data_IF_181308951843
#
_entry.id   IF_181308951843
#
_cell.length_a   1.000
_cell.length_b   1.000
_cell.length_c   1.000
_cell.angle_alpha   90.00
_cell.angle_beta   90.00
_cell.angle_gamma   90.00
#
_symmetry.space_group_name_H-M   'P 1'
#
loop_
_entity.id
_entity.type
_entity.pdbx_description
1 polymer ?
#
# COMPACT_ATOMS: atom_id res chain seq x y z
N UNK A 1 11.93 -32.79 27.44
CA UNK A 1 11.82 -32.24 26.56
C UNK A 1 12.75 -30.61 27.06
N UNK A 2 12.41 -30.29 28.30
CA UNK A 2 12.94 -28.61 28.79
C UNK A 2 14.62 -29.08 28.66
N UNK A 3 15.63 -29.93 28.59
CA UNK A 3 16.54 -30.04 28.98
C UNK A 3 17.58 -29.93 27.43
N UNK A 4 16.74 -29.92 26.44
CA UNK A 4 16.77 -30.04 24.88
C UNK A 4 17.25 -28.82 24.64
N UNK A 5 15.73 -28.06 24.91
CA UNK A 5 15.76 -26.51 24.15
C UNK A 5 16.54 -26.01 25.16
N UNK A 6 16.15 -26.05 26.31
CA UNK A 6 17.54 -25.48 27.27
C UNK A 6 19.20 -25.57 26.58
N UNK A 7 19.44 -26.25 26.18
CA UNK A 7 20.49 -26.44 25.86
C UNK A 7 21.07 -25.83 24.36
N UNK A 8 20.10 -26.15 23.58
CA UNK A 8 20.06 -25.18 22.27
C UNK A 8 19.93 -24.07 22.34
N UNK A 9 19.30 -23.64 23.47
CA UNK A 9 19.49 -22.07 23.56
C UNK A 9 20.39 -21.31 23.89
N UNK A 10 21.29 -22.33 25.12
CA UNK A 10 22.46 -22.00 25.49
C UNK A 10 23.51 -21.93 24.43
N UNK A 11 23.88 -22.94 23.75
CA UNK A 11 24.82 -23.59 22.65
C UNK A 11 24.37 -22.46 21.51
N UNK A 12 23.29 -22.17 21.22
CA UNK A 12 22.83 -21.43 20.12
C UNK A 12 23.39 -20.04 19.92
N UNK A 13 22.73 -19.43 21.35
CA UNK A 13 22.66 -18.18 21.53
C UNK A 13 23.59 -17.33 22.55
N UNK A 14 23.39 -18.09 23.96
CA UNK A 14 24.35 -17.40 25.01
C UNK A 14 26.19 -17.69 24.48
N UNK A 15 26.70 -19.23 23.83
CA UNK A 15 27.81 -19.28 23.76
C UNK A 15 28.67 -18.79 22.58
N UNK A 16 27.50 -18.88 21.74
CA UNK A 16 27.96 -18.49 20.36
C UNK A 16 28.18 -17.64 19.75
N UNK A 17 26.75 -16.63 19.80
CA UNK A 17 27.24 -15.70 19.85
C UNK A 17 28.23 -14.13 20.05
N UNK A 18 28.06 -14.45 21.72
CA UNK A 18 29.46 -13.46 21.96
C UNK A 18 30.60 -13.93 21.47
N UNK A 19 30.96 -14.69 20.87
CA UNK A 19 31.93 -15.35 20.43
C UNK A 19 32.05 -15.15 18.69
N UNK A 20 31.03 -14.81 18.56
CA UNK A 20 30.79 -14.31 16.47
C UNK A 20 30.82 -12.62 17.02
N UNK A 21 30.81 -11.92 17.92
CA UNK A 21 30.74 -10.22 17.87
C UNK A 21 32.33 -10.51 17.23
N UNK A 22 31.73 -9.43 16.15
CA UNK A 22 33.49 -8.93 15.28
C UNK A 22 33.72 -7.65 16.19
N UNK A 23 35.12 -7.81 16.40
CA UNK A 23 35.80 -7.51 17.55
C UNK A 23 36.49 -5.82 17.19
N UNK A 24 36.25 -5.25 16.38
CA UNK A 24 36.53 -3.76 15.60
C UNK A 24 35.50 -3.27 15.41
N UNK A 25 33.98 -3.74 15.53
CA UNK A 25 32.83 -2.98 15.60
C UNK A 25 31.80 -3.06 17.16
N UNK A 26 32.29 -4.01 17.87
CA UNK A 26 31.64 -4.80 18.87
C UNK A 26 29.99 -4.98 18.62
N UNK A 27 29.77 -5.50 17.36
CA UNK A 27 28.56 -6.28 17.18
C UNK A 27 28.65 -7.07 16.53
N UNK A 28 27.67 -7.96 16.48
CA UNK A 28 27.03 -8.94 15.56
C UNK A 28 27.24 -8.78 13.72
N UNK A 29 27.85 -9.72 13.18
CA UNK A 29 27.34 -9.16 11.68
C UNK A 29 27.00 -10.11 11.35
N UNK A 30 26.14 -10.78 10.74
CA UNK A 30 25.23 -11.66 10.04
C UNK A 30 25.95 -11.86 8.31
N UNK A 31 25.68 -12.69 7.33
CA UNK A 31 26.03 -13.25 6.50
C UNK A 31 24.33 -13.38 5.75
N UNK A 32 23.99 -12.57 4.74
CA UNK A 32 22.37 -13.17 4.20
C UNK A 32 22.84 -13.92 2.71
N UNK A 33 22.33 -15.28 3.19
CA UNK A 33 22.16 -15.61 1.71
C UNK A 33 21.08 -15.80 1.34
N UNK A 34 21.02 -15.36 0.01
CA UNK A 34 19.87 -15.19 -1.13
C UNK A 34 19.42 -16.31 -1.63
N UNK A 35 20.37 -17.31 -1.64
CA UNK A 35 20.57 -18.31 -3.04
C UNK A 35 20.13 -19.70 -2.84
N UNK A 36 20.66 -20.07 -0.79
CA UNK A 36 21.21 -21.35 -0.89
C UNK A 36 19.43 -22.05 -0.02
N UNK A 37 18.41 -21.28 0.15
CA UNK A 37 17.58 -21.99 0.70
C UNK A 37 16.65 -22.10 -0.39
N UNK A 38 15.93 -23.88 -0.25
CA UNK A 38 15.21 -24.29 -1.81
C UNK A 38 13.82 -24.07 -1.80
N UNK A 39 13.71 -23.46 -0.46
CA UNK A 39 12.14 -22.25 -0.28
C UNK A 39 11.77 -21.09 -0.92
N UNK A 40 13.38 -20.58 -1.36
CA UNK A 40 13.52 -19.40 -1.79
C UNK A 40 13.29 -18.20 -0.58
N UNK A 41 13.67 -18.24 0.37
CA UNK A 41 13.95 -17.62 1.48
C UNK A 41 15.44 -17.17 1.72
N UNK A 42 15.17 -15.78 1.79
CA UNK A 42 16.77 -15.32 2.40
C UNK A 42 17.02 -16.14 3.96
N UNK A 43 18.09 -17.02 4.11
CA UNK A 43 18.70 -17.44 4.82
C UNK A 43 19.59 -16.54 5.15
N UNK A 44 20.14 -16.40 6.87
CA UNK A 44 20.93 -15.83 7.40
C UNK A 44 22.36 -16.64 7.78
N UNK A 45 23.52 -16.64 7.81
CA UNK A 45 24.62 -17.27 8.48
C UNK A 45 25.30 -16.34 9.54
N UNK A 46 26.39 -17.04 10.28
CA UNK A 46 27.34 -16.75 10.64
C UNK A 46 27.15 -15.33 10.89
N UNK A 47 26.28 -15.01 12.20
CA UNK A 47 25.34 -16.27 12.86
C UNK A 47 24.13 -15.89 12.07
N UNK A 48 23.36 -16.94 12.21
CA UNK A 48 21.95 -16.85 11.89
C UNK A 48 21.52 -16.16 12.91
N UNK A 49 20.64 -14.71 12.29
CA UNK A 49 20.30 -13.94 13.34
C UNK A 49 18.25 -13.69 13.14
N UNK A 50 18.32 -14.78 11.60
CA UNK A 50 16.35 -14.82 11.51
C UNK A 50 15.91 -15.51 12.72
N UNK A 51 16.57 -16.55 13.26
CA UNK A 51 15.71 -17.31 14.01
C UNK A 51 15.77 -17.28 15.36
N UNK A 52 15.52 -16.12 15.55
CA UNK A 52 15.96 -15.66 17.42
C UNK A 52 14.49 -15.80 18.11
N UNK A 53 14.34 -16.51 19.05
CA UNK A 53 13.83 -17.24 19.97
C UNK A 53 12.35 -16.29 20.22
N UNK A 54 11.65 -16.60 20.48
CA UNK A 54 10.52 -15.58 20.32
C UNK A 54 9.11 -16.15 21.93
N UNK A 55 8.89 -17.56 21.51
CA UNK A 55 7.99 -18.29 21.78
C UNK A 55 7.93 -18.74 23.33
N UNK A 56 8.66 -18.97 23.83
CA UNK A 56 9.13 -18.91 25.44
C UNK A 56 9.66 -17.92 26.16
N UNK A 57 9.31 -17.98 27.48
CA UNK A 57 10.31 -17.11 28.57
C UNK A 57 11.32 -16.46 28.39
N UNK A 58 12.53 -17.87 28.43
CA UNK A 58 13.76 -17.25 28.20
C UNK A 58 14.45 -17.42 26.95
N UNK A 59 13.30 -17.64 25.48
CA UNK A 59 13.50 -17.26 24.60
C UNK A 59 13.06 -15.62 24.29
N UNK A 60 12.40 -14.94 24.69
CA UNK A 60 12.08 -13.52 25.20
C UNK A 60 13.13 -13.09 25.22
N UNK A 61 13.85 -13.38 26.77
CA UNK A 61 14.69 -12.85 27.01
C UNK A 61 16.49 -12.68 26.39
N UNK A 62 16.23 -13.69 25.93
CA UNK A 62 17.47 -14.01 24.85
C UNK A 62 17.28 -13.10 23.56
N UNK A 63 15.84 -12.59 23.58
CA UNK A 63 16.09 -11.79 22.15
C UNK A 63 15.77 -10.15 22.39
N UNK A 64 16.17 -9.75 23.91
CA UNK A 64 16.27 -8.39 24.45
C UNK A 64 17.87 -8.29 24.40
N UNK A 65 18.62 -9.28 23.92
CA UNK A 65 19.80 -9.02 23.75
C UNK A 65 20.30 -8.27 23.00
N UNK A 66 19.16 -8.69 21.94
CA UNK A 66 19.34 -7.40 20.53
C UNK A 66 19.08 -6.00 20.30
N UNK A 67 20.31 -5.28 20.80
CA UNK A 67 19.99 -4.03 21.09
C UNK A 67 20.56 -3.46 20.19
N UNK A 68 20.06 -2.41 18.98
CA UNK A 68 20.37 -1.86 17.70
C UNK A 68 21.46 -0.44 18.35
N UNK A 69 22.34 -0.21 17.68
CA UNK A 69 23.58 0.98 17.96
C UNK A 69 22.95 1.86 18.32
N UNK A 70 23.44 2.67 19.40
CA UNK A 70 23.16 3.66 20.33
C UNK A 70 23.02 4.85 18.88
N UNK A 71 21.76 5.57 18.86
CA UNK A 71 20.96 6.40 18.11
C UNK A 71 20.63 5.49 16.89
N UNK A 72 20.39 4.23 16.93
CA UNK A 72 19.95 3.36 15.84
C UNK A 72 18.35 2.83 16.56
N UNK A 73 17.65 2.56 15.45
CA UNK A 73 15.62 2.20 16.18
C UNK A 73 15.97 0.57 15.01
N UNK A 74 15.45 -0.53 15.83
CA UNK A 74 15.13 -1.24 15.10
C UNK A 74 13.32 -1.00 14.28
N UNK A 75 13.60 -0.91 12.85
CA UNK A 75 12.39 -0.25 12.65
C UNK A 75 11.44 -0.99 10.98
N UNK A 76 9.96 -0.95 11.02
CA UNK A 76 9.08 -1.64 9.78
C UNK A 76 8.34 -0.46 10.19
N UNK A 77 7.90 -0.23 8.60
CA UNK A 77 6.82 0.72 8.32
C UNK A 77 5.46 -0.14 6.80
N UNK A 78 4.54 0.65 7.26
CA UNK A 78 3.32 -0.03 6.31
C UNK A 78 2.38 0.91 5.28
N UNK A 79 1.65 0.08 4.23
CA UNK A 79 1.07 1.04 3.20
C UNK A 79 -0.43 1.41 3.58
N UNK A 80 -1.16 2.14 2.90
CA UNK A 80 -2.70 1.99 2.91
C UNK A 80 -3.43 3.04 1.55
N UNK A 81 -4.45 2.46 1.58
CA UNK A 81 -4.98 3.59 0.50
C UNK A 81 -6.69 4.14 1.53
N UNK A 82 -6.12 5.29 1.83
CA UNK A 82 -7.84 6.42 2.56
C UNK A 82 -8.83 5.93 2.17
N UNK A 83 -8.61 6.67 0.71
CA UNK A 83 -9.78 6.85 -0.14
C UNK A 83 -10.85 5.48 -0.16
N UNK A 84 -10.21 4.73 0.31
CA UNK A 84 -11.37 3.34 0.63
C UNK A 84 -12.44 3.46 1.72
N UNK A 85 -12.45 4.35 2.53
CA UNK A 85 -13.43 5.02 3.44
C UNK A 85 -14.46 5.64 2.65
N UNK A 86 -14.12 6.39 1.48
CA UNK A 86 -15.28 7.15 1.33
C UNK A 86 -16.86 6.32 0.46
N UNK A 87 -16.73 4.68 -0.46
CA UNK A 87 -17.75 4.33 -0.42
C UNK A 87 -18.73 3.54 0.42
N UNK A 88 -18.37 3.35 1.34
CA UNK A 88 -18.97 2.79 2.62
C UNK A 88 -19.82 4.16 3.25
N UNK A 89 -18.99 5.24 3.57
CA UNK A 89 -19.72 5.70 4.10
C UNK A 89 -20.26 6.78 3.40
N UNK A 90 -20.54 7.01 2.04
CA UNK A 90 -21.09 7.70 0.75
C UNK A 90 -22.40 6.55 0.76
N UNK A 91 -22.05 5.25 0.90
CA UNK A 91 -23.25 4.77 0.28
C UNK A 91 -24.52 4.97 2.13
N UNK A 92 -23.67 4.65 2.93
CA UNK A 92 -24.77 5.31 4.34
C UNK A 92 -25.25 6.18 4.81
N UNK A 93 -24.59 7.11 3.90
CA UNK A 93 -24.84 8.45 3.28
C UNK A 93 -26.16 8.66 2.93
N UNK A 94 -26.33 8.03 1.57
CA UNK A 94 -27.36 7.97 1.04
C UNK A 94 -28.66 7.03 1.16
N UNK A 95 -28.41 6.35 1.54
CA UNK A 95 -29.28 5.21 2.49
C UNK A 95 -29.74 6.07 3.40
N UNK A 96 -29.40 6.98 4.65
CA UNK A 96 -30.19 7.39 5.75
C UNK A 96 -30.25 8.91 5.86
N UNK A 97 -30.43 9.27 4.47
CA UNK A 97 -30.84 10.82 3.66
C UNK A 97 -29.58 11.98 4.39
N UNK A 98 -28.69 11.53 4.65
CA UNK A 98 -27.36 12.92 5.08
C UNK A 98 -27.25 13.52 4.50
N UNK A 99 -27.10 14.65 4.77
CA UNK A 99 -26.24 16.24 4.24
C UNK A 99 -25.19 15.60 3.95
N UNK A 100 -24.84 16.68 2.75
CA UNK A 100 -23.01 16.76 2.14
C UNK A 100 -22.10 16.92 3.44
N UNK A 101 -22.62 18.20 3.58
CA UNK A 101 -21.87 18.57 5.26
C UNK A 101 -21.67 17.06 6.32
N UNK A 102 -22.69 15.87 6.50
CA UNK A 102 -22.26 14.90 7.14
C UNK A 102 -21.38 13.89 6.62
N UNK A 103 -21.39 13.94 5.20
CA UNK A 103 -20.44 13.10 4.63
C UNK A 103 -19.56 13.18 4.54
N UNK A 104 -19.44 14.55 4.14
CA UNK A 104 -17.82 15.41 4.33
C UNK A 104 -16.89 15.10 6.09
N UNK A 105 -17.93 15.26 6.81
CA UNK A 105 -17.57 14.84 8.27
C UNK A 105 -16.83 13.48 8.10
N UNK A 106 -17.67 12.68 7.67
CA UNK A 106 -17.64 11.38 7.93
C UNK A 106 -16.07 10.69 7.00
N UNK A 107 -16.02 10.87 6.00
CA UNK A 107 -15.03 10.93 5.17
C UNK A 107 -13.64 11.73 6.04
N UNK A 108 -13.74 12.71 6.68
CA UNK A 108 -12.69 13.31 7.28
C UNK A 108 -12.27 12.77 8.77
N UNK A 109 -13.44 12.03 9.11
CA UNK A 109 -13.07 11.10 9.99
C UNK A 109 -12.30 9.83 9.97
N UNK A 110 -12.88 9.18 8.81
CA UNK A 110 -12.34 8.11 8.68
C UNK A 110 -10.88 7.62 7.76
N UNK A 111 -10.41 8.95 7.10
CA UNK A 111 -9.37 9.69 6.78
C UNK A 111 -8.33 9.60 7.99
N UNK A 112 -8.60 10.74 8.91
CA UNK A 112 -8.01 10.80 10.36
C UNK A 112 -7.91 9.24 10.78
N UNK A 113 -8.55 8.63 11.19
CA UNK A 113 -8.43 7.67 11.94
C UNK A 113 -7.65 6.71 10.80
N UNK A 114 -7.57 6.08 9.61
CA UNK A 114 -6.55 5.60 8.94
C UNK A 114 -5.29 5.69 8.76
N UNK A 115 -4.85 6.97 9.13
CA UNK A 115 -3.79 7.84 8.34
C UNK A 115 -2.60 7.59 9.63
N UNK A 116 -3.51 8.08 10.95
CA UNK A 116 -3.12 8.26 12.29
C UNK A 116 -2.73 6.16 12.35
N UNK A 117 -3.57 5.39 12.47
CA UNK A 117 -3.28 4.13 12.64
C UNK A 117 -1.83 3.40 11.83
N UNK A 118 -2.27 4.05 10.51
CA UNK A 118 -0.48 3.67 9.62
C UNK A 118 0.33 4.11 10.17
N UNK A 119 0.10 5.58 10.38
CA UNK A 119 1.48 5.64 11.25
C UNK A 119 2.33 5.67 12.70
N UNK A 120 1.14 5.01 13.63
CA UNK A 120 1.24 4.50 14.64
C UNK A 120 1.42 2.79 14.62
N UNK A 121 0.67 2.14 13.73
CA UNK A 121 1.10 0.88 13.60
C UNK A 121 1.43 -0.11 12.17
N UNK A 122 2.03 -0.79 11.98
CA UNK A 122 2.83 -1.14 11.10
C UNK A 122 1.98 -2.68 10.78
N UNK A 123 1.42 -2.83 10.32
CA UNK A 123 0.79 -4.02 9.86
C UNK A 123 1.72 -4.95 8.94
N UNK A 124 2.47 -4.45 8.10
CA UNK A 124 3.13 -5.26 7.30
C UNK A 124 4.09 -5.99 7.82
N UNK A 125 4.95 -5.37 9.07
CA UNK A 125 6.08 -6.63 9.71
C UNK A 125 5.41 -7.27 10.34
N UNK A 126 4.26 -7.54 10.69
CA UNK A 126 3.34 -8.47 10.96
C UNK A 126 2.57 -9.61 10.10
N UNK A 127 2.92 -9.42 8.58
CA UNK A 127 2.21 -9.89 7.40
C UNK A 127 0.62 -9.95 7.79
N UNK A 128 0.09 -8.50 8.49
CA UNK A 128 -1.22 -8.36 8.26
C UNK A 128 -1.39 -7.49 6.81
N UNK A 129 -2.74 -7.57 6.32
CA UNK A 129 -3.24 -6.78 5.16
C UNK A 129 -3.54 -5.28 5.89
N UNK A 130 -3.69 -4.23 5.01
CA UNK A 130 -4.17 -2.77 5.42
C UNK A 130 -5.28 -2.88 5.81
N UNK A 131 -6.40 -3.65 5.17
CA UNK A 131 -7.55 -3.63 5.45
C UNK A 131 -8.07 -3.67 7.04
N UNK A 132 -7.16 -4.48 8.03
CA UNK A 132 -7.39 -4.86 8.84
C UNK A 132 -7.38 -3.60 9.52
N UNK A 133 -6.59 -1.86 8.68
CA UNK A 133 -6.71 -0.60 9.61
C UNK A 133 -8.35 0.34 8.76
N UNK A 134 -8.53 -0.05 7.76
CA UNK A 134 -9.68 0.26 6.98
C UNK A 134 -11.05 0.14 7.54
N UNK A 135 -11.06 -1.46 7.74
CA UNK A 135 -12.45 -1.40 8.59
C UNK A 135 -12.89 -0.62 10.25
N UNK A 136 -12.37 -0.39 10.53
CA UNK A 136 -11.91 0.63 11.61
C UNK A 136 -12.32 1.80 11.48
N UNK A 137 -11.48 2.41 10.57
CA UNK A 137 -11.91 4.25 9.62
C UNK A 137 -12.81 3.86 9.62
N UNK A 138 -13.44 3.08 8.51
CA UNK A 138 -14.72 2.76 7.71
C UNK A 138 -15.94 3.42 8.55
N UNK A 139 -15.80 2.25 9.97
CA UNK A 139 -16.75 2.50 11.27
C UNK A 139 -16.80 3.25 11.62
N UNK A 140 -15.40 4.18 12.06
CA UNK A 140 -15.50 5.15 12.62
C UNK A 140 -16.15 6.23 11.97
N UNK A 141 -15.66 6.72 10.33
CA UNK A 141 -16.50 7.38 9.46
C UNK A 141 -18.05 7.88 9.17
N UNK A 142 -18.43 6.07 8.98
CA UNK A 142 -19.86 6.07 9.39
C UNK A 142 -20.39 6.56 10.52
N UNK A 143 -20.20 6.34 11.52
CA UNK A 143 -20.52 7.00 12.74
C UNK A 143 -20.21 8.56 13.03
N UNK A 144 -19.41 8.89 12.55
CA UNK A 144 -19.29 10.23 12.38
C UNK A 144 -20.34 10.78 11.33
N UNK A 145 -20.47 10.74 10.54
CA UNK A 145 -21.50 10.66 9.34
C UNK A 145 -22.99 10.94 9.92
N UNK A 146 -23.10 9.57 10.75
CA UNK A 146 -24.46 9.78 11.47
C UNK A 146 -24.42 10.28 12.90
N UNK A 147 -23.51 10.75 12.85
CA UNK A 147 -23.56 11.64 14.60
C UNK A 147 -23.81 10.53 15.82
N UNK A 148 -23.36 9.34 15.79
CA UNK A 148 -23.25 8.31 16.76
C UNK A 148 -22.95 8.70 18.06
N UNK A 149 -22.76 8.39 19.28
CA UNK A 149 -22.73 8.62 20.33
C UNK A 149 -20.99 7.77 20.64
N UNK A 150 -19.67 8.92 20.83
CA UNK A 150 -18.43 7.77 21.03
C UNK A 150 -18.76 6.29 21.70
N UNK A 151 -20.04 5.98 22.46
CA UNK A 151 -19.19 4.76 22.59
C UNK A 151 -20.38 3.70 21.59
N UNK A 152 -20.65 3.83 21.04
CA UNK A 152 -21.27 3.20 19.88
C UNK A 152 -20.13 3.11 18.62
N UNK A 153 -19.75 4.38 18.66
CA UNK A 153 -18.58 4.34 17.57
C UNK A 153 -17.31 3.72 18.12
N UNK A 154 -17.01 3.29 19.30
CA UNK A 154 -15.97 2.27 19.72
C UNK A 154 -16.57 1.28 19.81
N UNK A 155 -17.84 0.74 19.88
CA UNK A 155 -17.84 -0.68 19.50
C UNK A 155 -17.85 -1.24 18.36
N UNK A 156 -18.33 -0.07 17.28
CA UNK A 156 -18.06 -0.41 16.00
C UNK A 156 -16.54 -0.41 15.31
N UNK A 157 -16.28 0.42 16.02
CA UNK A 157 -14.32 -0.01 15.60
C UNK A 157 -13.58 -1.11 15.75
N UNK A 158 -13.96 -1.73 17.30
CA UNK A 158 -13.78 -2.72 17.98
C UNK A 158 -14.32 -4.31 16.77
N UNK A 159 -15.50 -4.15 16.47
CA UNK A 159 -15.80 -5.44 15.73
C UNK A 159 -15.46 -5.41 14.40
N UNK A 160 -15.40 -3.60 13.79
CA UNK A 160 -14.87 -4.12 12.60
C UNK A 160 -13.61 -4.18 12.45
N UNK A 161 -12.42 -4.12 13.41
CA UNK A 161 -11.08 -4.66 13.49
C UNK A 161 -10.92 -6.05 13.24
N UNK A 162 -12.20 -6.75 14.18
CA UNK A 162 -12.21 -7.91 14.48
C UNK A 162 -12.33 -9.17 13.53
N UNK A 163 -13.31 -8.30 12.11
CA UNK A 163 -13.55 -9.44 10.95
C UNK A 163 -13.06 -8.79 9.62
N UNK A 164 -12.17 -7.58 9.93
CA UNK A 164 -11.35 -7.44 8.76
C UNK A 164 -9.63 -7.60 8.84
N UNK A 165 -9.57 -8.50 9.80
CA UNK A 165 -7.86 -8.89 9.83
C UNK A 165 -8.14 -10.02 9.35
N UNK A 166 -7.09 -9.79 8.01
CA UNK A 166 -6.73 -10.94 7.22
C UNK A 166 -4.87 -10.93 7.40
N UNK A 167 -4.63 -12.25 6.78
CA UNK A 167 -3.24 -11.70 6.42
C UNK A 167 -2.68 -11.34 5.29
N UNK A 168 -1.78 -11.02 4.88
CA UNK A 168 -1.12 -10.33 3.82
C UNK A 168 -0.69 -11.17 2.56
N UNK A 169 -1.55 -12.39 2.73
CA UNK A 169 -1.40 -13.61 1.45
C UNK A 169 -2.17 -12.95 0.43
N UNK A 170 -3.05 -12.07 0.45
CA UNK A 170 -3.97 -11.16 -1.01
C UNK A 170 -3.50 -10.42 -1.41
N UNK A 171 -1.86 -9.86 -0.82
CA UNK A 171 -0.80 -9.28 -2.07
C UNK A 171 0.44 -9.76 -2.30
N UNK A 172 0.78 -11.41 -2.20
CA UNK A 172 2.18 -11.63 -2.36
C UNK A 172 1.96 -12.99 -2.96
N UNK A 173 2.70 -13.51 -3.86
CA UNK A 173 2.78 -14.97 -5.13
C UNK A 173 1.80 -14.82 -6.31
N UNK A 174 1.04 -15.57 -6.36
CA UNK A 174 -0.10 -15.29 -7.21
C UNK A 174 -1.28 -14.57 -7.03
N UNK A 175 -1.04 -13.04 -7.18
CA UNK A 175 -1.97 -12.13 -6.81
C UNK A 175 -3.26 -12.22 -7.40
N UNK A 176 -4.23 -12.49 -7.19
CA UNK A 176 -5.40 -12.63 -7.70
C UNK A 176 -6.33 -11.70 -7.17
N UNK A 177 -7.47 -11.46 -7.86
CA UNK A 177 -8.45 -10.43 -8.31
C UNK A 177 -9.34 -10.16 -6.77
N UNK A 178 -8.73 -10.72 -5.83
CA UNK A 178 -9.30 -10.79 -4.20
C UNK A 178 -8.34 -9.28 -3.65
N UNK A 179 -7.22 -8.96 -4.30
CA UNK A 179 -6.95 -7.82 -3.74
C UNK A 179 -7.48 -6.59 -4.33
N UNK A 180 -8.09 -6.37 -5.16
CA UNK A 180 -8.70 -5.39 -5.34
C UNK A 180 -10.39 -5.43 -4.86
N UNK A 181 -10.74 -6.66 -4.55
CA UNK A 181 -11.94 -6.55 -3.64
C UNK A 181 -11.84 -6.62 -2.31
N UNK A 182 -10.58 -6.71 -1.43
CA UNK A 182 -10.63 -6.70 0.17
C UNK A 182 -11.17 -5.62 0.39
N UNK A 183 -10.63 -4.31 0.35
CA UNK A 183 -10.94 -2.66 0.67
C UNK A 183 -12.47 -2.55 0.47
N UNK A 184 -13.57 -3.07 -0.27
CA UNK A 184 -14.65 -3.44 -0.45
C UNK A 184 -15.22 -4.03 0.29
N UNK A 185 -14.76 -5.17 0.67
CA UNK A 185 -14.88 -6.52 1.76
C UNK A 185 -15.22 -5.69 3.10
N UNK A 186 -13.97 -4.82 3.50
CA UNK A 186 -13.63 -4.26 4.90
C UNK A 186 -14.74 -3.15 4.78
N UNK A 187 -15.00 -2.19 3.80
CA UNK A 187 -16.30 -1.60 4.06
C UNK A 187 -17.51 -2.28 4.35
N UNK A 188 -17.90 -3.13 3.58
CA UNK A 188 -18.95 -3.74 3.50
C UNK A 188 -19.08 -4.27 5.20
N UNK A 189 -17.92 -5.04 5.87
CA UNK A 189 -18.15 -5.51 7.50
C UNK A 189 -17.98 -4.23 8.09
N UNK A 190 -17.61 -2.78 7.77
CA UNK A 190 -17.87 -1.65 8.83
C UNK A 190 -19.31 -1.56 8.50
N UNK A 191 -20.11 -1.01 7.75
CA UNK A 191 -21.59 -0.61 7.78
C UNK A 191 -22.15 -1.88 8.44
N UNK A 192 -22.08 -3.42 8.58
CA UNK A 192 -22.24 -4.49 9.34
C UNK A 192 -22.09 -3.90 10.68
N UNK A 193 -20.69 -4.03 11.07
CA UNK A 193 -20.44 -3.58 12.50
C UNK A 193 -21.16 -2.74 13.03
N UNK A 194 -21.65 -1.15 12.30
CA UNK A 194 -21.98 0.04 12.43
C UNK A 194 -23.72 -0.49 13.11
N UNK A 195 -23.88 -1.61 11.97
CA UNK A 195 -25.57 -1.44 12.45
C UNK A 195 -26.29 -2.28 13.30
N UNK A 196 -25.35 -3.62 13.40
CA UNK A 196 -25.01 -4.73 14.72
C UNK A 196 -25.25 -3.57 15.88
N UNK A 197 -24.31 -2.97 15.92
CA UNK A 197 -24.08 -1.97 17.49
C UNK A 197 -25.07 -1.20 17.72
N UNK A 198 -25.68 -0.59 16.62
CA UNK A 198 -26.90 0.23 17.00
C UNK A 198 -28.33 -0.65 17.25
N UNK A 199 -28.33 -2.21 16.53
CA UNK A 199 -29.45 -3.19 17.30
C UNK A 199 -29.37 -3.73 18.79
N UNK A 200 -28.04 -2.96 19.63
CA UNK A 200 -27.59 -3.64 20.94
C UNK A 200 -27.10 -4.43 21.09
N UNK A 201 -26.09 -4.85 19.67
CA UNK A 201 -24.97 -6.10 20.07
C UNK A 201 -24.04 -5.05 20.45
N UNK A 202 -23.06 -5.97 21.29
CA UNK A 202 -21.37 -5.16 21.43
C UNK A 202 -20.52 -6.43 20.54
N UNK A 203 -19.25 -5.31 21.02
CA UNK A 203 -18.42 -6.02 19.99
C UNK A 203 -17.07 -7.06 21.14
N UNK A 204 -16.19 -7.83 20.46
CA UNK A 204 -15.03 -8.53 21.37
C UNK A 204 -14.44 -6.78 21.78
N UNK A 205 -14.51 -6.73 23.24
CA UNK A 205 -13.89 -5.48 23.77
C UNK A 205 -13.00 -5.68 24.96
N UNK A 206 -11.79 -5.14 25.48
CA UNK A 206 -10.94 -4.10 24.00
C UNK A 206 -10.64 -5.32 23.02
N UNK A 207 -10.68 -4.71 22.08
CA UNK A 207 -10.07 -5.49 20.65
C UNK A 207 -9.11 -5.85 20.07
N UNK A 208 -8.19 -4.22 20.72
CA UNK A 208 -7.11 -4.31 20.41
C UNK A 208 -6.24 -4.68 21.54
N UNK A 209 -6.05 -4.34 22.91
CA UNK A 209 -5.43 -4.22 24.10
C UNK A 209 -5.87 -5.76 24.86
N UNK A 210 -7.10 -6.13 24.69
CA UNK A 210 -7.66 -7.36 25.24
C UNK A 210 -6.81 -8.48 25.70
N UNK A 211 -6.73 -9.49 26.58
CA UNK A 211 -5.80 -10.33 26.71
C UNK A 211 -5.89 -11.19 25.29
N UNK A 212 -6.89 -11.93 25.06
CA UNK A 212 -6.79 -12.16 23.26
C UNK A 212 -6.77 -11.16 22.58
N UNK A 213 -6.46 -10.26 22.43
CA UNK A 213 -6.75 -9.11 21.53
C UNK A 213 -5.76 -9.08 20.12
N UNK A 214 -5.79 -8.17 19.40
CA UNK A 214 -5.08 -8.39 18.57
C UNK A 214 -3.66 -7.53 18.36
N UNK A 215 -2.64 -6.89 19.41
CA UNK A 215 -1.79 -6.47 19.95
C UNK A 215 -1.25 -7.59 20.52
N UNK A 216 -2.09 -8.76 21.35
CA UNK A 216 -1.17 -9.57 22.12
C UNK A 216 -1.22 -11.13 21.26
N UNK A 217 -2.03 -10.97 20.32
CA UNK A 217 -1.48 -12.27 19.38
C UNK A 217 -0.96 -12.17 18.02
N UNK A 218 -1.56 -11.07 17.36
CA UNK A 218 -1.08 -10.77 16.13
C UNK A 218 -0.26 -9.73 15.33
N UNK A 219 0.33 -8.88 16.66
CA UNK A 219 0.86 -7.75 16.46
C UNK A 219 2.54 -8.33 17.31
N UNK A 220 2.85 -7.45 18.25
CA UNK A 220 4.08 -7.50 18.75
C UNK A 220 4.29 -7.79 19.99
N UNK A 221 3.12 -8.54 20.55
CA UNK A 221 2.68 -9.53 21.96
C UNK A 221 1.75 -8.74 23.04
N UNK A 222 1.37 -9.11 23.88
CA UNK A 222 0.48 -8.79 24.81
C UNK A 222 1.09 -7.32 25.80
N UNK A 223 2.58 -7.34 25.69
CA UNK A 223 3.41 -6.13 26.42
C UNK A 223 3.72 -4.82 25.14
N UNK A 224 3.07 -5.03 24.05
CA UNK A 224 3.29 -4.40 23.61
C UNK A 224 2.10 -2.74 23.17
N UNK A 225 3.08 -1.79 23.02
CA UNK A 225 2.80 -0.38 22.92
C UNK A 225 2.89 0.05 21.76
N UNK A 226 1.29 0.84 21.28
CA UNK A 226 0.97 1.61 19.66
C UNK A 226 0.91 2.88 19.98
N UNK A 227 1.52 4.27 19.47
CA UNK A 227 1.19 5.56 19.95
C UNK A 227 0.64 5.81 18.37
N UNK A 228 -0.99 6.02 18.11
CA UNK A 228 -1.40 6.59 17.53
C UNK A 228 -1.52 8.08 17.33
N UNK A 229 -1.26 8.61 16.36
CA UNK A 229 -1.07 9.94 16.60
C UNK A 229 -2.39 10.85 16.13
N UNK A 230 -3.14 10.81 17.43
CA UNK A 230 -4.61 11.28 16.97
C UNK A 230 -4.75 13.04 17.37
N UNK A 231 -5.74 13.41 16.52
CA UNK A 231 -5.67 15.03 17.35
C UNK A 231 -6.36 15.17 18.53
N UNK A 232 -5.80 16.21 19.34
CA UNK A 232 -6.58 16.93 20.41
C UNK A 232 -7.77 17.52 19.82
N UNK A 233 -8.47 17.10 21.13
CA UNK A 233 -10.02 17.92 21.35
C UNK A 233 -9.87 19.68 20.97
N UNK A 234 -10.53 20.08 19.82
CA UNK A 234 -10.42 20.59 19.19
C UNK A 234 -9.50 21.42 18.01
N UNK A 235 -8.63 20.19 18.18
CA UNK A 235 -7.77 20.08 16.79
C UNK A 235 -8.47 19.83 15.31
N UNK A 236 -7.95 20.30 14.26
CA UNK A 236 -8.57 20.23 12.82
C UNK A 236 -8.21 18.73 12.51
N UNK A 237 -9.02 17.90 12.02
CA UNK A 237 -9.07 16.50 11.30
C UNK A 237 -8.22 16.99 10.14
N UNK A 238 -6.73 16.85 9.86
CA UNK A 238 -5.92 17.41 8.75
C UNK A 238 -5.25 15.80 8.19
N UNK A 239 -5.36 15.12 8.85
CA UNK A 239 -4.64 13.44 7.82
C UNK A 239 -4.62 13.61 6.71
N UNK A 240 -6.09 13.60 6.37
CA UNK A 240 -5.77 14.00 4.70
C UNK A 240 -5.05 14.58 3.96
N UNK A 241 -4.46 15.25 4.56
CA UNK A 241 -3.44 16.74 3.50
C UNK A 241 -2.96 16.02 3.55
N UNK A 242 -2.07 14.53 4.19
CA UNK A 242 -0.65 13.66 4.63
C UNK A 242 -0.95 12.20 3.46
N UNK A 243 -1.91 12.74 2.27
CA UNK A 243 -2.20 11.41 1.52
C UNK A 243 -1.59 12.24 0.36
N UNK A 244 -1.19 11.17 -0.62
CA UNK A 244 -0.35 11.26 -2.15
C UNK A 244 -1.52 11.12 -3.58
N UNK A 245 -1.51 12.13 -4.24
CA UNK A 245 -2.28 11.76 -5.37
C UNK A 245 -1.61 10.62 -6.39
N UNK A 246 -1.90 9.83 -7.16
CA UNK A 246 -1.14 8.87 -8.25
C UNK A 246 -2.44 9.87 -9.46
N UNK A 247 -0.95 10.04 -10.49
CA UNK A 247 -1.28 10.67 -11.42
C UNK A 247 -1.65 9.44 -12.19
N UNK A 248 -0.23 8.42 -12.53
CA UNK A 248 -0.75 7.41 -13.02
C UNK A 248 -1.78 6.53 -12.51
N UNK A 249 -2.45 5.53 -13.29
CA UNK A 249 -2.47 3.76 -12.54
C UNK A 249 -1.55 3.22 -13.07
N UNK A 250 -0.72 3.10 -11.99
CA UNK A 250 0.44 2.17 -11.46
C UNK A 250 0.49 1.91 -10.05
N UNK A 251 1.47 1.26 -9.80
CA UNK A 251 1.95 1.27 -8.33
C UNK A 251 2.70 2.34 -7.83
N UNK A 252 2.63 2.57 -6.83
CA UNK A 252 3.24 4.11 -6.39
C UNK A 252 4.53 4.23 -6.38
N UNK A 253 5.43 3.69 -6.28
CA UNK A 253 6.57 3.76 -5.94
C UNK A 253 7.10 3.59 -7.43
N UNK A 254 6.45 3.58 -8.57
CA UNK A 254 6.65 3.65 -10.14
C UNK A 254 6.54 5.10 -10.45
N UNK A 255 5.65 5.91 -9.69
CA UNK A 255 5.13 7.16 -10.24
C UNK A 255 6.24 7.84 -10.97
N UNK A 256 7.11 8.12 -9.23
CA UNK A 256 8.15 9.17 -10.16
C UNK A 256 9.07 8.91 -10.92
N UNK A 257 8.77 7.31 -11.30
CA UNK A 257 10.48 6.68 -12.22
C UNK A 257 9.34 6.62 -13.89
N UNK A 258 7.74 6.72 -13.54
CA UNK A 258 7.15 6.97 -14.81
C UNK A 258 7.69 8.84 -15.48
N UNK A 259 7.49 9.72 -14.51
CA UNK A 259 7.34 11.07 -15.16
C UNK A 259 9.01 10.86 -15.24
N UNK A 260 10.07 10.77 -14.93
CA UNK A 260 11.39 10.54 -14.83
C UNK A 260 12.08 9.69 -16.33
N UNK A 261 10.97 8.70 -16.69
CA UNK A 261 11.44 8.56 -17.81
C UNK A 261 10.57 9.13 -18.86
N UNK A 262 9.54 9.75 -18.86
CA UNK A 262 9.18 11.18 -19.82
C UNK A 262 10.09 12.07 -19.97
N UNK A 263 10.87 12.83 -18.95
CA UNK A 263 11.91 13.35 -18.70
C UNK A 263 13.06 13.49 -19.25
N UNK A 264 13.34 11.97 -19.27
CA UNK A 264 14.76 11.18 -20.00
C UNK A 264 14.67 10.85 -21.61
N UNK A 265 13.51 10.98 -22.32
CA UNK A 265 13.35 10.60 -23.50
C UNK A 265 13.75 11.61 -24.08
N UNK A 266 14.10 12.67 -24.40
CA UNK A 266 14.21 13.66 -24.86
C UNK A 266 15.89 13.82 -25.15
N UNK A 267 16.51 13.41 -23.91
CA UNK A 267 17.69 13.05 -23.71
C UNK A 267 18.50 12.18 -24.37
N UNK A 268 17.62 11.05 -24.58
CA UNK A 268 17.73 9.59 -25.06
C UNK A 268 17.81 9.96 -26.51
N UNK A 269 17.18 10.33 -27.30
CA UNK A 269 16.45 10.45 -28.51
C UNK A 269 16.07 8.75 -29.09
N UNK A 270 16.73 8.42 -29.62
CA UNK A 270 16.90 7.23 -30.02
C UNK A 270 16.77 5.73 -28.78
N UNK A 271 15.76 5.06 -28.83
CA UNK A 271 16.05 4.36 -27.86
C UNK A 271 16.67 2.96 -28.66
N UNK A 272 16.85 2.57 -29.49
CA UNK A 272 17.19 1.31 -30.33
C UNK A 272 18.43 1.32 -30.06
N UNK A 273 19.34 2.31 -29.46
CA UNK A 273 20.70 2.44 -29.18
C UNK A 273 20.93 2.84 -28.36
N UNK A 274 20.27 2.13 -26.79
CA UNK A 274 20.42 2.23 -25.39
C UNK A 274 21.21 0.60 -25.29
N UNK A 275 21.56 0.65 -24.88
CA UNK A 275 22.41 -0.57 -24.30
C UNK A 275 22.22 -1.17 -23.23
N UNK A 276 21.86 -0.59 -21.99
CA UNK A 276 21.28 -1.23 -20.80
C UNK A 276 20.53 0.49 -20.12
N UNK A 277 19.93 -0.07 -19.44
CA UNK A 277 19.17 0.93 -18.15
C UNK A 277 19.07 0.06 -16.60
N UNK A 278 19.99 1.34 -15.40
CA UNK A 278 20.30 0.77 -14.50
C UNK A 278 19.20 1.60 -13.42
N UNK A 279 18.52 1.28 -12.54
CA UNK A 279 17.49 1.92 -11.81
C UNK A 279 17.99 1.87 -10.33
N UNK A 280 18.58 2.62 -9.97
CA UNK A 280 19.06 2.92 -8.67
C UNK A 280 17.44 2.99 -7.43
N UNK A 281 17.23 2.43 -6.72
CA UNK A 281 16.32 2.99 -5.75
C UNK A 281 15.98 2.24 -4.79
N UNK A 282 14.52 2.44 -4.22
CA UNK A 282 14.46 1.75 -2.27
C UNK A 282 14.49 0.05 -2.47
N UNK A 283 15.21 0.06 -1.40
CA UNK A 283 15.03 -1.48 -1.14
C UNK A 283 13.26 -2.30 -1.30
N UNK A 284 12.37 -1.42 -1.08
CA UNK A 284 10.98 -1.42 -1.45
C UNK A 284 10.76 -1.56 -2.93
N UNK A 285 11.11 -0.91 -3.46
CA UNK A 285 11.14 -0.89 -5.40
C UNK A 285 11.77 -1.92 -5.95
N UNK A 286 13.34 -1.96 -5.21
CA UNK A 286 14.23 -3.60 -5.78
C UNK A 286 13.52 -4.55 -5.94
N UNK A 287 12.80 -4.62 -4.28
CA UNK A 287 12.83 -6.47 -4.11
C UNK A 287 11.17 -6.58 -4.12
N UNK A 288 10.06 -5.35 -4.63
CA UNK A 288 8.84 -5.25 -4.60
C UNK A 288 8.10 -5.55 -5.90
N UNK A 289 9.00 -4.61 -6.58
CA UNK A 289 8.47 -4.37 -8.35
C UNK A 289 9.40 -3.90 -8.87
N UNK A 290 10.48 -4.67 -8.59
CA UNK A 290 11.76 -4.67 -9.26
C UNK A 290 12.92 -5.60 -9.92
N UNK A 291 13.67 -6.16 -10.20
CA UNK A 291 14.60 -7.46 -10.86
C UNK A 291 14.77 -7.94 -9.54
N UNK A 292 14.96 -7.55 -8.01
CA UNK A 292 15.28 -8.15 -6.81
C UNK A 292 14.13 -8.52 -6.53
N UNK A 293 12.73 -8.80 -7.13
CA UNK A 293 12.10 -9.48 -6.67
C UNK A 293 12.09 -11.05 -7.07
N UNK A 294 12.67 -11.59 -7.97
CA UNK A 294 13.32 -12.85 -8.35
C UNK A 294 12.04 -13.63 -8.80
N UNK A 295 11.12 -12.43 -9.63
CA UNK A 295 9.64 -12.73 -9.75
C UNK A 295 10.07 -12.40 -11.72
N UNK A 296 10.10 -14.55 -12.21
CA UNK A 296 10.39 -13.93 -13.65
C UNK A 296 9.16 -13.18 -14.64
N UNK A 297 7.95 -13.60 -13.86
CA UNK A 297 6.56 -13.07 -14.46
C UNK A 297 6.08 -11.18 -14.67
N UNK A 298 7.51 -11.02 -13.91
CA UNK A 298 7.26 -9.25 -14.33
C UNK A 298 8.56 -9.36 -15.20
N UNK A 299 8.88 -9.77 -16.16
CA UNK A 299 9.35 -10.11 -17.68
C UNK A 299 8.91 -10.43 -18.61
N UNK A 300 7.77 -10.85 -18.25
CA UNK A 300 6.76 -11.55 -19.08
C UNK A 300 5.74 -10.87 -19.68
N UNK A 301 5.59 -10.50 -21.50
CA UNK A 301 4.62 -9.62 -22.21
C UNK A 301 3.61 -10.39 -21.48
N UNK A 302 3.42 -12.04 -21.51
CA UNK A 302 1.83 -12.21 -21.32
C UNK A 302 1.45 -12.20 -19.56
N UNK A 303 1.98 -11.96 -19.33
CA UNK A 303 1.67 -11.61 -17.59
C UNK A 303 0.26 -11.00 -17.35
N UNK A 304 -0.39 -11.05 -16.45
CA UNK A 304 -1.85 -10.25 -16.25
C UNK A 304 -1.26 -8.47 -15.77
N UNK A 305 -2.23 -7.59 -16.01
CA UNK A 305 -2.50 -5.98 -15.78
C UNK A 305 -2.06 -5.95 -14.65
N UNK A 306 -2.24 -7.28 -13.22
CA UNK A 306 -2.05 -6.94 -12.29
C UNK A 306 -0.49 -7.17 -11.73
N UNK A 307 0.22 -8.07 -12.00
CA UNK A 307 1.51 -8.04 -12.31
C UNK A 307 2.34 -7.19 -13.15
N UNK A 308 2.05 -6.58 -14.63
CA UNK A 308 2.38 -5.21 -15.56
C UNK A 308 2.96 -4.29 -14.58
N UNK A 309 1.16 -4.25 -13.73
CA UNK A 309 1.45 -2.95 -12.83
C UNK A 309 2.50 -2.58 -11.37
N UNK A 310 3.26 -3.81 -11.36
CA UNK A 310 4.29 -4.30 -10.38
C UNK A 310 5.62 -4.55 -11.21
N UNK A 311 5.74 -4.37 -12.41
CA UNK A 311 7.01 -4.43 -12.88
C UNK A 311 7.72 -3.14 -13.29
N UNK A 312 8.37 -2.84 -12.78
CA UNK A 312 9.19 -1.25 -12.68
C UNK A 312 9.70 -1.04 -14.32
N UNK A 313 10.72 -2.27 -14.29
CA UNK A 313 11.01 -1.98 -15.85
C UNK A 313 10.56 -2.56 -17.34
N UNK A 314 8.78 -2.64 -17.14
CA UNK A 314 7.91 -2.53 -17.97
C UNK A 314 7.42 -1.31 -18.00
N UNK A 315 7.07 -0.54 -16.85
CA UNK A 315 6.57 0.41 -16.74
C UNK A 315 7.24 1.61 -16.96
N UNK A 316 8.97 1.51 -16.85
CA UNK A 316 9.64 2.19 -17.34
C UNK A 316 9.67 2.37 -18.79
N UNK A 317 10.40 0.79 -19.08
CA UNK A 317 10.22 0.95 -20.85
C UNK A 317 8.73 2.04 -21.49
N UNK A 318 7.78 1.27 -21.05
CA UNK A 318 6.72 2.32 -22.19
C UNK A 318 6.42 3.33 -21.63
N UNK A 319 7.05 4.25 -20.63
CA UNK A 319 6.42 5.67 -19.86
C UNK A 319 7.72 5.69 -21.24
N UNK A 320 9.16 5.78 -21.03
CA UNK A 320 10.05 6.12 -22.17
C UNK A 320 9.45 5.81 -23.72
N UNK A 321 9.12 5.15 -24.21
CA UNK A 321 8.18 4.80 -25.66
C UNK A 321 7.14 5.58 -25.90
N UNK A 322 6.50 5.76 -24.75
CA UNK A 322 4.96 6.61 -25.00
C UNK A 322 4.93 8.04 -24.85
N UNK A 323 6.08 8.58 -23.91
CA UNK A 323 6.13 9.85 -22.96
C UNK A 323 4.67 9.97 -22.08
N UNK A 324 4.14 8.71 -21.78
CA UNK A 324 3.36 8.94 -20.89
C UNK A 324 3.04 8.15 -20.65
N UNK A 325 1.61 7.84 -19.29
CA UNK A 325 1.01 6.49 -19.18
C UNK A 325 0.06 6.66 -19.38
N UNK A 326 -0.84 5.66 -19.82
CA UNK A 326 -2.40 5.30 -20.18
C UNK A 326 -3.45 4.00 -18.70
N UNK A 327 -3.81 4.35 -18.25
CA UNK A 327 -4.29 3.49 -17.49
C UNK A 327 -4.93 2.16 -18.14
N UNK A 328 -4.95 1.89 -19.25
CA UNK A 328 -5.61 0.94 -20.38
C UNK A 328 -4.96 0.57 -21.45
N UNK A 329 -4.56 1.30 -22.51
CA UNK A 329 -3.32 1.01 -23.23
C UNK A 329 -2.17 1.06 -23.31
N UNK A 330 -1.85 1.27 -22.19
CA UNK A 330 -0.68 0.70 -21.38
C UNK A 330 -0.32 -0.30 -20.98
N UNK A 331 -1.34 -1.31 -21.13
CA UNK A 331 -1.48 -2.81 -20.38
C UNK A 331 -2.26 -3.23 -21.40
N UNK A 332 -2.39 -2.86 -22.87
CA UNK A 332 -3.29 -3.72 -24.04
C UNK A 332 -1.98 -4.57 -24.50
N UNK A 333 -2.55 -6.25 -24.04
CA UNK A 333 -1.74 -6.93 -24.50
C UNK A 333 -0.82 -6.74 -25.88
N UNK A 334 -1.17 -6.21 -26.71
CA UNK A 334 -0.76 -5.26 -28.49
C UNK A 334 0.46 -4.58 -27.85
N UNK A 335 0.03 -4.17 -26.95
CA UNK A 335 0.96 -2.80 -26.42
C UNK A 335 2.57 -3.54 -25.85
N UNK A 336 2.23 -4.71 -24.73
CA UNK A 336 2.93 -5.15 -24.00
C UNK A 336 4.08 -5.98 -24.82
N UNK A 337 3.19 -6.62 -25.75
CA UNK A 337 3.95 -7.90 -26.80
C UNK A 337 4.74 -7.14 -27.94
N UNK A 338 4.59 -5.63 -27.82
CA UNK A 338 5.48 -5.39 -29.11
C UNK A 338 7.14 -5.47 -28.83
N UNK A 339 7.72 -5.74 -29.81
CA UNK A 339 9.16 -6.20 -29.88
C UNK A 339 10.20 -5.33 -29.66
N UNK A 340 10.08 -4.01 -29.73
CA UNK A 340 10.80 -3.20 -29.23
C UNK A 340 10.71 -2.78 -28.02
N UNK A 341 9.66 -3.32 -27.70
CA UNK A 341 9.26 -2.51 -26.02
C UNK A 341 10.08 -3.84 -25.38
N UNK A 342 9.55 -5.11 -25.69
CA UNK A 342 10.04 -6.44 -25.23
C UNK A 342 12.19 -6.05 -24.53
N UNK A 343 12.21 -5.42 -26.18
CA UNK A 343 13.78 -5.71 -26.29
C UNK A 343 14.14 -4.53 -24.97
N UNK A 344 13.85 -2.90 -24.88
CA UNK A 344 14.30 -2.46 -24.03
C UNK A 344 13.94 -2.47 -22.83
N UNK A 345 12.30 -3.49 -22.47
CA UNK A 345 12.39 -3.74 -21.46
C UNK A 345 13.32 -4.89 -20.83
N UNK A 346 14.49 -5.58 -21.84
CA UNK A 346 15.23 -6.47 -20.83
C UNK A 346 16.32 -6.10 -20.56
N UNK A 347 16.04 -4.61 -21.28
CA UNK A 347 17.53 -3.98 -21.00
C UNK A 347 17.43 -3.60 -19.49
N UNK A 348 16.12 -3.22 -18.81
CA UNK A 348 16.29 -2.30 -17.76
C UNK A 348 16.37 -2.90 -16.48
N UNK A 349 17.18 -3.04 -15.74
CA UNK A 349 17.65 -3.70 -14.31
C UNK A 349 17.21 -2.39 -12.94
N UNK A 350 17.31 -2.97 -12.10
CA UNK A 350 16.98 -2.50 -10.84
C UNK A 350 18.26 -2.90 -9.59
N UNK A 351 18.61 -1.42 -8.93
CA UNK A 351 19.45 -1.81 -7.84
C UNK A 351 19.08 -1.36 -6.70
N UNK A 352 18.97 -1.97 -5.53
CA UNK A 352 19.00 -0.89 -4.36
C UNK A 352 20.17 -0.49 -3.96
N UNK A 353 20.16 1.17 -3.99
CA UNK A 353 20.89 2.02 -3.18
C UNK A 353 20.39 2.35 -1.79
N UNK A 354 21.13 2.23 -1.10
CA UNK A 354 21.57 2.31 0.70
C UNK A 354 20.65 4.24 0.82
N UNK A 355 21.13 4.74 0.32
CA UNK A 355 20.56 6.34 -0.22
C UNK A 355 19.00 6.27 0.25
N UNK A 356 18.93 5.84 -1.11
CA UNK A 356 17.16 6.19 -1.66
C UNK A 356 16.56 4.76 -0.87
N UNK A 357 16.86 3.47 0.24
CA UNK A 357 15.97 3.08 0.82
C UNK A 357 16.61 4.10 2.43
N UNK A 358 17.25 4.81 2.52
CA UNK A 358 17.49 5.57 4.11
C UNK A 358 16.03 6.88 3.77
N UNK A 359 15.83 7.46 2.50
CA UNK A 359 15.00 8.57 2.45
C UNK A 359 13.58 7.98 1.94
N UNK A 360 13.63 6.43 1.47
CA UNK A 360 12.00 6.33 1.65
C UNK A 360 12.11 5.77 3.00
N UNK A 361 12.24 5.49 3.68
CA UNK A 361 11.69 4.99 5.53
C UNK A 361 12.17 6.20 6.07
N UNK A 362 12.37 7.91 5.57
CA UNK A 362 12.42 9.29 6.14
C UNK A 362 10.83 9.56 6.54
N UNK A 363 10.87 9.90 7.88
CA UNK A 363 9.77 10.47 8.75
C UNK A 363 9.62 11.76 8.28
N UNK A 364 10.41 13.10 7.90
CA UNK A 364 10.70 14.25 7.28
C UNK A 364 10.04 13.86 5.86
N UNK A 365 9.12 14.67 5.67
CA UNK A 365 8.29 14.85 4.14
C UNK A 365 9.41 15.14 3.29
N UNK A 366 10.61 16.37 3.46
CA UNK A 366 11.22 16.74 2.41
C UNK A 366 12.37 15.64 2.45
N UNK A 367 12.35 14.88 3.09
CA UNK A 367 13.40 13.90 2.84
C UNK A 367 12.92 12.47 2.36
N UNK A 368 11.47 12.44 2.61
CA UNK A 368 11.00 11.05 1.91
C UNK A 368 10.83 11.42 0.27
N UNK A 369 11.42 9.99 -0.02
CA UNK A 369 11.36 9.61 -1.52
C UNK A 369 11.15 8.29 -2.23
N UNK A 370 10.24 8.24 -2.94
CA UNK A 370 9.68 7.36 -3.59
C UNK A 370 10.72 6.81 -5.05
N UNK A 371 11.23 7.46 -5.64
CA UNK A 371 11.86 7.23 -6.67
C UNK A 371 13.20 7.23 -6.80
N UNK A 372 14.07 7.25 -7.44
CA UNK A 372 15.49 7.19 -7.71
C UNK A 372 16.13 7.56 -8.70
N UNK A 373 17.52 7.53 -9.07
CA UNK A 373 18.22 7.64 -10.23
C UNK A 373 18.57 6.71 -11.20
N UNK A 374 18.19 7.21 -12.52
CA UNK A 374 18.58 6.04 -13.48
C UNK A 374 19.31 6.59 -14.67
N UNK A 375 20.26 5.53 -14.78
CA UNK A 375 21.70 5.65 -15.45
C UNK A 375 21.09 4.34 -16.82
N UNK A 376 21.46 5.29 -18.09
CA UNK A 376 21.09 4.83 -19.48
C UNK A 376 22.36 5.17 -19.96
N UNK A 377 23.04 3.82 -20.04
CA UNK A 377 23.87 3.60 -20.95
C UNK A 377 23.97 3.30 -22.48
N UNK A 378 24.10 4.11 -23.53
CA UNK A 378 24.20 3.77 -25.13
C UNK A 378 25.16 2.79 -25.63
N UNK A 379 24.85 2.41 -26.69
CA UNK A 379 25.76 1.43 -27.32
C UNK A 379 27.17 2.20 -27.76
N UNK A 380 27.11 3.40 -27.98
CA UNK A 380 28.59 4.28 -27.90
C UNK A 380 29.30 4.90 -26.84
N UNK A 381 28.92 3.88 -25.94
CA UNK A 381 29.46 4.23 -24.30
C UNK A 381 28.95 5.43 -23.85
N UNK A 382 28.12 6.36 -24.41
CA UNK A 382 27.76 7.43 -23.69
C UNK A 382 26.92 6.77 -22.69
N UNK A 383 26.95 8.27 -21.76
CA UNK A 383 25.71 8.00 -20.33
C UNK A 383 25.08 8.86 -19.91
N UNK A 384 23.28 8.62 -19.74
CA UNK A 384 22.71 9.53 -19.69
C UNK A 384 21.97 9.41 -18.35
N UNK A 385 22.15 10.44 -17.23
CA UNK A 385 21.69 10.11 -16.26
C UNK A 385 20.30 11.08 -15.70
N UNK A 386 19.54 10.62 -14.96
CA UNK A 386 18.25 11.50 -13.98
C UNK A 386 17.99 10.85 -12.78
N UNK A 387 17.57 11.56 -11.62
CA UNK A 387 17.07 11.44 -10.85
C UNK A 387 15.79 11.94 -10.62
N UNK A 388 14.76 11.41 -9.62
CA UNK A 388 13.29 12.07 -9.54
C UNK A 388 12.96 11.74 -7.95
N UNK A 389 12.97 12.28 -7.01
CA UNK A 389 12.41 11.86 -5.13
C UNK A 389 10.79 11.76 -5.68
N UNK A 390 10.73 12.31 -6.08
CA UNK A 390 8.94 12.44 -6.11
C UNK A 390 8.14 12.08 -7.42
N UNK A 391 7.04 11.78 -7.66
CA UNK A 391 5.94 12.34 -8.67
C UNK A 391 5.90 13.39 -8.73
N UNK A 392 5.51 14.00 -9.99
CA UNK A 392 5.07 15.23 -9.74
C UNK A 392 3.99 15.64 -9.28
N UNK A 393 2.81 14.85 -9.37
CA UNK A 393 1.80 15.31 -8.46
C UNK A 393 1.92 14.82 -7.32
N UNK A 394 2.81 14.60 -6.64
CA UNK A 394 2.72 14.84 -5.34
C UNK A 394 2.91 15.95 -4.74
N UNK A 395 2.11 16.10 -3.18
CA UNK A 395 2.18 17.82 -2.61
C UNK A 395 3.48 18.08 -2.38
N UNK A 396 4.43 17.67 -2.75
CA UNK A 396 5.93 18.25 -2.42
C UNK A 396 6.54 17.91 -3.96
N UNK A 397 5.80 17.27 -5.17
CA UNK A 397 6.08 17.36 -6.35
C UNK A 397 6.49 18.71 -6.97
N UNK A 398 7.01 18.84 -8.73
CA UNK A 398 6.96 19.45 -9.48
C UNK A 398 5.65 20.42 -9.85
N UNK A 399 4.75 19.46 -9.78
CA UNK A 399 3.05 19.79 -10.27
C UNK A 399 2.27 19.62 -9.05
N UNK A 400 2.37 20.02 -7.93
CA UNK A 400 1.29 18.86 -6.80
C UNK A 400 0.20 19.37 -7.57
N UNK A 401 -1.22 18.02 -7.67
CA UNK A 401 -2.23 17.79 -8.50
C UNK A 401 -3.41 19.06 -7.71
N UNK A 402 -3.82 19.77 -8.63
CA UNK A 402 -4.58 21.37 -7.84
C UNK A 402 -6.54 20.39 -8.76
N UNK A 403 -7.17 21.03 -8.41
CA UNK A 403 -8.61 21.09 -8.48
C UNK A 403 -8.80 20.82 -10.32
N UNK A 404 -8.34 21.56 -11.27
CA UNK A 404 -8.18 21.23 -13.01
C UNK A 404 -7.72 19.92 -12.58
N UNK A 405 -6.20 19.30 -12.41
CA UNK A 405 -5.75 18.03 -12.59
C UNK A 405 -6.47 17.11 -12.53
N UNK A 406 -6.97 17.04 -11.20
CA UNK A 406 -8.10 15.95 -10.39
C UNK A 406 -9.49 15.95 -11.39
N UNK A 407 -10.19 16.84 -12.38
CA UNK A 407 -11.62 16.90 -12.69
C UNK A 407 -10.54 16.35 -14.32
N UNK A 408 -9.45 17.22 -15.14
CA UNK A 408 -8.80 16.31 -15.88
C UNK A 408 -8.64 15.01 -15.89
N UNK A 409 -8.42 14.45 -14.48
CA UNK A 409 -7.91 12.59 -14.56
C UNK A 409 -8.90 11.72 -14.40
N UNK A 410 -9.99 12.85 -13.75
CA UNK A 410 -11.57 12.15 -13.57
C UNK A 410 -12.29 11.82 -15.21
N UNK A 411 -12.08 12.98 -15.89
CA UNK A 411 -12.45 12.76 -17.19
C UNK A 411 -12.02 11.85 -18.25
N UNK A 412 -10.02 11.69 -18.35
CA UNK A 412 -9.75 10.87 -18.36
C UNK A 412 -10.16 9.02 -18.33
N UNK A 413 -10.28 8.84 -16.72
CA UNK A 413 -10.73 7.79 -16.30
C UNK A 413 -11.96 7.25 -17.03
N UNK A 414 -12.99 8.37 -17.05
CA UNK A 414 -14.42 8.11 -17.44
C UNK A 414 -14.94 8.36 -18.92
N UNK A 415 -13.69 8.21 -19.58
CA UNK A 415 -14.05 8.22 -21.30
C UNK A 415 -14.12 6.90 -21.61
N UNK A 416 -15.36 7.16 -22.70
CA UNK A 416 -15.86 5.89 -22.99
C UNK A 416 -16.42 5.40 -22.53
N UNK A 417 -16.81 5.51 -20.89
CA UNK A 417 -17.53 4.72 -20.10
C UNK A 417 -18.65 5.59 -19.57
N UNK A 418 -18.52 7.04 -18.81
CA UNK A 418 -19.30 8.10 -18.57
C UNK A 418 -19.65 8.97 -19.65
N UNK A 419 -20.91 8.96 -19.55
CA UNK A 419 -21.31 10.29 -21.14
C UNK A 419 -20.85 11.79 -20.68
N UNK A 420 -20.32 12.65 -21.53
CA UNK A 420 -19.62 13.93 -20.93
C UNK A 420 -20.93 14.87 -20.53
N UNK A 421 -22.06 14.62 -20.66
CA UNK A 421 -22.90 15.47 -19.51
C UNK A 421 -22.71 14.58 -18.24
N UNK A 422 -23.00 13.72 -17.97
CA UNK A 422 -22.91 13.19 -16.92
C UNK A 422 -21.41 12.92 -16.12
N UNK A 423 -20.96 13.24 -16.45
CA UNK A 423 -19.48 13.76 -16.19
C UNK A 423 -19.45 14.96 -15.57
N UNK A 424 -19.92 16.20 -16.17
CA UNK A 424 -20.33 17.67 -16.18
C UNK A 424 -21.37 17.71 -14.78
N UNK A 425 -21.78 17.16 -14.83
CA UNK A 425 -23.31 16.79 -13.54
C UNK A 425 -22.61 16.64 -12.88
N UNK A 426 -21.94 15.35 -12.26
CA UNK A 426 -21.05 14.77 -11.27
C UNK A 426 -20.30 16.21 -10.91
N UNK A 427 -19.37 16.20 -11.39
CA UNK A 427 -18.64 17.47 -11.32
C UNK A 427 -18.92 18.69 -10.77
N UNK A 428 -20.08 19.02 -11.06
CA UNK A 428 -20.97 19.92 -10.56
C UNK A 428 -21.47 20.08 -9.23
N UNK A 429 -21.66 18.87 -9.27
CA UNK A 429 -22.44 18.06 -7.63
C UNK A 429 -21.08 17.75 -6.42
N UNK A 430 -20.01 17.64 -7.14
CA UNK A 430 -19.24 17.66 -5.86
C UNK A 430 -18.58 18.48 -5.46
N UNK A 431 -18.47 19.46 -6.60
CA UNK A 431 -17.81 20.59 -6.18
C UNK A 431 -18.68 21.55 -5.07
N UNK A 432 -19.81 21.27 -4.70
CA UNK A 432 -20.90 21.38 -4.00
C UNK A 432 -20.88 20.38 -2.50
N UNK A 433 -19.70 19.35 -2.49
CA UNK A 433 -20.24 18.64 -1.68
C UNK A 433 -20.85 19.07 -0.35
N UNK A 434 -20.00 19.85 0.12
CA UNK A 434 -20.40 19.87 1.73
C UNK A 434 -21.74 21.29 1.83
N UNK A 435 -22.66 21.56 0.82
CA UNK A 435 -23.59 22.46 0.86
C UNK A 435 -24.77 21.54 0.08
N UNK A 436 -24.38 20.27 -0.21
CA UNK A 436 -25.71 19.34 -0.88
C UNK A 436 -26.59 18.44 0.50
N UNK A 437 -27.78 19.19 0.12
CA UNK A 437 -28.84 18.36 0.40
C UNK A 437 -28.93 16.84 0.96
N UNK A 438 -29.66 16.28 1.49
CA UNK A 438 -30.38 15.16 1.30
C UNK A 438 -30.39 14.17 0.32
N UNK A 439 -31.74 14.92 -0.86
CA UNK A 439 -31.91 14.19 -1.61
C UNK A 439 -30.61 14.71 -2.90
N UNK A 440 -30.14 15.46 -3.22
CA UNK A 440 -28.99 15.42 -4.11
C UNK A 440 -27.50 14.77 -3.88
N UNK A 441 -27.67 14.11 -2.73
CA UNK A 441 -26.24 13.24 -2.50
C UNK A 441 -26.96 12.02 -3.43
N UNK A 442 -27.56 11.28 -3.92
CA UNK A 442 -27.90 10.87 -5.15
C UNK A 442 -26.91 11.06 -6.02
N UNK A 443 -26.93 12.18 -6.67
CA UNK A 443 -26.20 12.51 -7.64
C UNK A 443 -24.30 12.24 -7.16
N UNK A 444 -23.98 12.00 -6.37
CA UNK A 444 -22.75 11.50 -6.15
C UNK A 444 -22.40 10.17 -6.76
N UNK A 445 -23.73 9.63 -7.16
CA UNK A 445 -23.35 8.25 -8.25
C UNK A 445 -23.05 8.26 -9.09
N UNK A 446 -22.91 7.66 -9.87
CA UNK A 446 -23.03 7.82 -12.36
C UNK A 446 -24.35 6.81 -12.58
N UNK A 447 -24.68 7.62 -13.78
CA UNK A 447 -25.30 6.40 -14.50
C UNK A 447 -24.71 6.70 -15.56
N UNK A 448 -24.79 5.36 -16.23
CA UNK A 448 -23.63 4.37 -17.44
C UNK A 448 -24.82 4.08 -18.42
N UNK A 449 -24.30 3.97 -19.58
CA UNK A 449 -25.42 3.49 -20.57
C UNK A 449 -25.31 1.70 -20.86
N UNK A 450 -26.88 1.53 -20.82
CA UNK A 450 -26.79 0.15 -20.30
C UNK A 450 -26.05 -1.10 -21.46
N UNK A 451 -25.47 -0.34 -22.54
CA UNK A 451 -24.78 -1.13 -23.52
C UNK A 451 -23.35 -0.87 -23.03
N UNK A 452 -22.83 -0.42 -22.09
CA UNK A 452 -21.51 -0.52 -21.12
C UNK A 452 -21.75 -1.16 -19.66
N UNK A 453 -22.67 -1.65 -19.70
CA UNK A 453 -22.53 -2.62 -18.97
C UNK A 453 -21.71 -3.65 -18.85
N UNK A 454 -20.91 -4.32 -18.27
CA UNK A 454 -20.08 -5.44 -18.42
C UNK A 454 -21.16 -6.76 -18.51
N UNK A 455 -20.60 -7.98 -19.06
CA UNK A 455 -21.48 -9.29 -19.01
C UNK A 455 -22.11 -9.79 -17.30
N UNK A 456 -23.42 -10.26 -17.32
CA UNK A 456 -23.86 -10.30 -16.48
C UNK A 456 -22.70 -11.65 -15.21
N UNK A 457 -22.73 -11.02 -14.44
CA UNK A 457 -21.73 -12.05 -13.61
C UNK A 457 -21.97 -13.50 -13.18
N UNK A 458 -21.17 -14.12 -12.91
CA UNK A 458 -20.81 -15.78 -13.06
C UNK A 458 -22.09 -15.61 -11.97
N UNK A 459 -22.80 -17.39 -11.95
CA UNK A 459 -23.87 -17.46 -10.94
C UNK A 459 -23.09 -17.80 -9.48
N UNK A 460 -23.80 -17.39 -8.76
CA UNK A 460 -23.36 -17.30 -7.16
C UNK A 460 -24.10 -18.57 -6.69
N UNK A 461 -24.39 -18.64 -5.38
CA UNK A 461 -24.53 -19.62 -4.26
C UNK A 461 -26.21 -19.29 -4.82
N UNK A 462 -26.91 -18.57 -4.81
CA UNK A 462 -28.83 -18.20 -5.25
C UNK A 462 -28.63 -18.92 -6.49
N UNK A 463 -27.85 -18.73 -7.26
CA UNK A 463 -28.15 -19.27 -8.79
C UNK A 463 -27.99 -20.83 -8.74
N UNK A 464 -27.32 -21.27 -7.63
CA UNK A 464 -26.61 -22.49 -7.90
C UNK A 464 -28.32 -23.62 -7.83
N UNK A 465 -28.23 -24.40 -8.62
CA UNK A 465 -29.33 -25.41 -9.55
C UNK A 465 -28.40 -26.91 -8.89
N UNK A 466 -29.39 -27.57 -8.03
CA UNK A 466 -28.72 -28.58 -8.05
C UNK A 466 -28.78 -29.56 -8.82
N UNK A 467 -27.84 -30.33 -9.83
CA UNK A 467 -27.99 -30.52 -11.08
C UNK A 467 -28.48 -32.39 -10.89
#
# INVERSE_FOLDING_TARGET
>A
MEYRELSKLENTYLDTLPALVNPGTGRLHTSFNQTVASTGRLSSSDPNLQNIPIRRELGRAIRKGFVPRSGWKLLAADYSHPGDNIPPILAVAQHCGLSGAALARGIAAGYEVQVNLVKGICLHEHKIDHIAHLGPSAAAGIGAALGLPPETIYQAVQQALHVTTTTRQSRKGEISSWKAYAPAFAGKMAVEAVDRVLRGEGAPSPAWEGEDGFIAWLLSGPEAEYVVPLPEKGEAKRAIMDTYTKEHSAEYQSQALIDLARRMRTKIGDLSKVKDIVIHTSHHTHYVIGTGANDPQKMDPKASRETLDHSIMYIFAVALEDGGWHHERSYAPERANRPQTVALWRKISTVEDPEWTRRYHSHDPKEKAFGGRVVVTLEDGTVIEGELAVADAHPLGSRPFTRPDYVNKFRTLAEGIVGREEQDRFIATVERLTALKPEELAGLTFTVDAERLGPAAAPGIFDWKRG
#
